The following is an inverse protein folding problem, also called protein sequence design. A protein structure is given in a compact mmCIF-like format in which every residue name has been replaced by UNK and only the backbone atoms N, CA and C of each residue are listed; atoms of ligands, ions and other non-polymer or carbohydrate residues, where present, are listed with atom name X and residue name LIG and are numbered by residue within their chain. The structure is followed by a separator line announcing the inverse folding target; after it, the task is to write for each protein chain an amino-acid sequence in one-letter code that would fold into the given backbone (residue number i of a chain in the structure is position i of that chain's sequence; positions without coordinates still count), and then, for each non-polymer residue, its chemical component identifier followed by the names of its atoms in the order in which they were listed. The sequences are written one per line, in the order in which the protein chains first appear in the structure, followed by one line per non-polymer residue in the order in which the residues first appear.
data_IF_928082479340
#
_entry.id   IF_928082479340
#
_cell.length_a   1.000
_cell.length_b   1.000
_cell.length_c   1.000
_cell.angle_alpha   90.00
_cell.angle_beta   90.00
_cell.angle_gamma   90.00
#
_symmetry.space_group_name_H-M   'P 1'
#
loop_
_entity.id
_entity.type
_entity.pdbx_description
1 polymer ?
#
# COMPACT_ATOMS: atom_id res chain seq x y z
N UNK A 1 -18.96 47.49 34.34
CA UNK A 1 -19.78 46.87 35.66
C UNK A 1 -20.24 45.68 34.85
N UNK A 2 -20.01 43.98 35.70
CA UNK A 2 -19.20 43.56 36.32
C UNK A 2 -18.66 42.33 35.72
N UNK A 3 -17.55 41.91 35.56
CA UNK A 3 -16.52 41.13 36.28
C UNK A 3 -17.45 39.40 36.29
N UNK A 4 -17.12 38.34 35.94
CA UNK A 4 -15.45 37.79 35.72
C UNK A 4 -15.85 36.14 36.02
N UNK A 5 -14.40 35.88 35.54
CA UNK A 5 -14.40 34.41 35.45
C UNK A 5 -15.11 32.86 35.17
N UNK A 6 -14.45 31.87 34.52
CA UNK A 6 -13.06 31.34 34.83
C UNK A 6 -13.14 29.82 33.80
N UNK A 7 -12.23 29.68 32.98
CA UNK A 7 -11.12 28.59 33.31
C UNK A 7 -11.08 27.36 32.98
N UNK A 8 -9.64 26.87 32.17
CA UNK A 8 -9.01 25.79 31.88
C UNK A 8 -10.17 24.46 31.38
N UNK A 9 -9.81 24.30 29.99
CA UNK A 9 -9.12 22.46 30.08
C UNK A 9 -7.80 22.27 29.23
N UNK A 10 -6.98 22.22 29.38
CA UNK A 10 -5.65 21.52 28.56
C UNK A 10 -6.23 20.12 28.30
N UNK A 11 -6.01 19.87 27.49
CA UNK A 11 -6.19 18.33 26.64
C UNK A 11 -4.98 17.76 25.67
N UNK A 12 -3.97 17.46 26.35
CA UNK A 12 -2.53 17.08 25.92
C UNK A 12 -3.05 15.66 25.79
N UNK A 13 -3.49 14.96 24.47
CA UNK A 13 -3.62 13.51 24.14
C UNK A 13 -2.25 13.08 23.88
N UNK A 14 -2.15 12.13 24.45
CA UNK A 14 -0.98 10.83 25.30
C UNK A 14 -0.86 10.51 23.87
N UNK A 15 0.23 10.69 23.05
CA UNK A 15 0.94 9.74 22.18
C UNK A 15 1.16 7.99 22.61
N UNK A 16 0.69 6.95 22.42
CA UNK A 16 1.04 6.31 22.96
C UNK A 16 2.12 5.18 22.26
N UNK A 17 3.46 5.33 22.45
CA UNK A 17 4.70 5.06 22.25
C UNK A 17 4.48 3.31 22.24
N UNK A 18 4.69 2.75 21.57
CA UNK A 18 4.60 1.18 21.82
C UNK A 18 5.72 0.87 21.76
N UNK A 19 6.70 0.83 22.86
CA UNK A 19 8.02 0.93 23.11
C UNK A 19 8.90 -0.68 23.74
N UNK A 20 8.71 -1.29 22.69
CA UNK A 20 9.29 -3.12 22.95
C UNK A 20 10.17 -3.15 24.31
N UNK A 21 10.43 -3.98 24.80
CA UNK A 21 11.30 -4.12 26.10
C UNK A 21 12.68 -4.81 25.87
N UNK A 22 13.43 -4.05 25.05
CA UNK A 22 14.94 -4.97 24.61
C UNK A 22 15.43 -4.91 26.05
N UNK A 23 15.43 -5.95 27.06
CA UNK A 23 15.79 -6.49 27.79
C UNK A 23 17.57 -6.34 27.60
N UNK A 24 17.89 -4.72 28.26
CA UNK A 24 19.35 -4.73 28.17
C UNK A 24 19.88 -5.24 29.96
N UNK A 25 20.59 -5.96 30.00
CA UNK A 25 21.38 -5.67 31.29
C UNK A 25 22.35 -5.35 31.03
N UNK A 26 22.51 -4.51 31.69
CA UNK A 26 23.51 -3.44 32.21
C UNK A 26 24.23 -4.05 33.79
N UNK A 27 25.64 -5.06 33.83
CA UNK A 27 26.35 -4.89 35.18
C UNK A 27 27.61 -4.78 34.74
N UNK A 28 28.22 -3.76 35.06
CA UNK A 28 29.82 -3.72 35.41
C UNK A 28 30.20 -4.53 36.64
N UNK A 29 31.35 -4.86 36.18
CA UNK A 29 32.53 -5.53 37.06
C UNK A 29 32.02 -7.00 37.66
N UNK A 30 32.99 -7.73 36.81
CA UNK A 30 33.68 -8.79 38.00
C UNK A 30 35.22 -9.79 37.07
N UNK A 31 35.61 -9.39 37.21
CA UNK A 31 37.34 -9.85 37.32
C UNK A 31 37.81 -11.42 37.90
N UNK A 32 38.08 -12.81 36.88
CA UNK A 32 38.26 -13.72 36.47
C UNK A 32 37.50 -14.45 36.58
N UNK A 33 37.15 -15.18 35.69
CA UNK A 33 36.31 -16.75 36.03
C UNK A 33 37.20 -17.71 34.37
N UNK A 34 37.71 -18.49 34.78
CA UNK A 34 38.99 -19.40 34.53
C UNK A 34 37.78 -20.09 33.40
N UNK A 35 38.68 -20.31 32.01
CA UNK A 35 37.69 -21.39 31.33
C UNK A 35 37.89 -22.55 32.25
N UNK A 36 36.40 -23.17 32.13
CA UNK A 36 36.21 -24.28 32.70
C UNK A 36 35.81 -25.56 31.23
N UNK A 37 36.71 -25.68 31.01
CA UNK A 37 35.92 -26.94 29.71
C UNK A 37 35.99 -27.97 30.58
N UNK A 38 34.84 -28.25 30.19
CA UNK A 38 33.94 -29.33 30.86
C UNK A 38 33.89 -30.88 30.39
N UNK A 39 35.40 -30.89 30.93
CA UNK A 39 36.10 -32.48 31.17
C UNK A 39 35.49 -33.54 31.45
N UNK A 40 34.07 -33.85 31.48
CA UNK A 40 33.83 -35.14 32.34
C UNK A 40 34.86 -36.35 31.85
N UNK A 41 35.73 -36.65 32.41
CA UNK A 41 36.28 -37.47 32.82
C UNK A 41 36.67 -37.69 34.25
N UNK A 42 35.83 -38.16 35.20
CA UNK A 42 36.03 -39.20 36.55
C UNK A 42 36.12 -40.38 36.07
N UNK A 43 37.34 -41.12 35.90
CA UNK A 43 37.62 -42.33 35.74
C UNK A 43 37.83 -42.77 37.02
N UNK A 44 37.02 -43.54 37.95
CA UNK A 44 36.87 -43.93 38.96
C UNK A 44 37.48 -45.71 38.42
N UNK A 45 38.51 -45.75 38.92
CA UNK A 45 39.44 -47.13 38.43
C UNK A 45 38.95 -47.90 39.39
N UNK A 46 37.83 -48.61 39.13
CA UNK A 46 37.73 -50.27 39.20
C UNK A 46 36.98 -51.18 38.67
N UNK A 47 37.52 -52.50 38.22
CA UNK A 47 37.20 -53.37 38.04
C UNK A 47 36.83 -53.77 36.52
N UNK A 48 37.76 -54.59 35.77
CA UNK A 48 37.92 -55.57 34.73
C UNK A 48 36.75 -56.23 34.02
N UNK A 49 36.00 -55.39 33.59
CA UNK A 49 34.75 -56.45 32.76
C UNK A 49 33.58 -55.26 32.07
N UNK A 50 33.72 -54.25 31.28
CA UNK A 50 32.64 -53.50 30.47
C UNK A 50 33.22 -52.58 29.61
N UNK A 51 34.68 -52.79 29.09
CA UNK A 51 35.39 -51.52 28.18
C UNK A 51 34.60 -51.66 26.97
N UNK A 52 33.91 -52.50 26.54
CA UNK A 52 32.87 -52.53 25.19
C UNK A 52 31.64 -51.91 24.87
N UNK A 53 30.89 -52.38 26.34
CA UNK A 53 29.65 -51.72 26.64
C UNK A 53 29.85 -50.35 26.74
N UNK A 54 30.60 -49.40 27.34
CA UNK A 54 31.29 -48.48 27.52
C UNK A 54 31.49 -47.32 26.17
N UNK A 55 32.28 -48.48 25.32
CA UNK A 55 32.39 -47.62 24.06
C UNK A 55 30.98 -47.40 23.23
N UNK A 56 30.21 -48.60 23.23
CA UNK A 56 28.82 -48.68 22.59
C UNK A 56 28.15 -47.66 23.26
N UNK A 57 27.63 -47.03 24.05
CA UNK A 57 27.31 -45.89 25.19
C UNK A 57 27.83 -44.71 24.53
N UNK A 58 28.86 -44.70 24.67
CA UNK A 58 29.74 -43.16 24.12
C UNK A 58 29.96 -43.22 22.56
N UNK A 59 29.28 -44.01 21.27
CA UNK A 59 29.63 -43.95 20.13
C UNK A 59 28.09 -43.66 19.81
N UNK A 60 26.72 -44.39 20.47
CA UNK A 60 25.39 -44.11 20.61
C UNK A 60 25.35 -42.62 20.40
N UNK A 61 25.93 -42.05 21.99
CA UNK A 61 25.61 -40.62 22.61
C UNK A 61 26.31 -39.86 21.22
N UNK A 62 27.80 -39.90 20.86
CA UNK A 62 28.10 -39.18 19.45
C UNK A 62 27.12 -38.81 18.38
N UNK A 63 26.57 -40.15 18.36
CA UNK A 63 25.38 -40.15 16.64
C UNK A 63 24.19 -39.40 16.81
N UNK A 64 23.70 -39.51 18.26
CA UNK A 64 22.81 -38.69 18.66
C UNK A 64 23.31 -37.18 18.47
N UNK A 65 24.34 -36.85 19.03
CA UNK A 65 24.09 -35.44 18.95
C UNK A 65 25.03 -35.07 17.48
N UNK A 66 25.41 -35.91 16.64
CA UNK A 66 25.45 -35.73 15.12
C UNK A 66 24.78 -35.50 14.05
N UNK A 67 23.51 -36.66 14.50
CA UNK A 67 22.13 -36.49 14.17
C UNK A 67 20.96 -35.01 14.29
N UNK A 68 21.47 -34.23 15.59
CA UNK A 68 20.49 -33.61 16.17
C UNK A 68 21.07 -32.09 15.28
N UNK A 69 22.46 -31.92 15.63
CA UNK A 69 23.03 -30.96 14.48
C UNK A 69 23.10 -31.21 13.20
N UNK A 70 22.87 -32.17 12.82
CA UNK A 70 22.66 -32.34 10.99
C UNK A 70 20.93 -31.67 10.95
N UNK A 71 20.08 -32.21 11.92
CA UNK A 71 18.48 -31.66 12.05
C UNK A 71 18.08 -30.07 11.54
N UNK A 72 19.29 -29.55 13.06
CA UNK A 72 19.11 -28.13 13.32
C UNK A 72 19.67 -27.17 11.84
N UNK A 73 20.74 -28.13 10.79
CA UNK A 73 21.56 -27.24 9.89
C UNK A 73 20.24 -27.39 8.85
N UNK A 74 20.00 -28.63 8.82
CA UNK A 74 18.79 -28.94 8.20
C UNK A 74 17.51 -28.15 7.65
N UNK A 75 16.77 -27.34 8.89
CA UNK A 75 16.35 -26.66 9.29
C UNK A 75 16.39 -25.15 9.25
N UNK A 76 17.78 -24.85 9.22
CA UNK A 76 18.77 -23.27 8.90
C UNK A 76 18.98 -23.26 7.35
N UNK A 77 19.26 -24.57 6.75
CA UNK A 77 18.88 -24.45 5.64
C UNK A 77 17.84 -24.12 4.92
N UNK A 78 16.69 -25.05 5.30
CA UNK A 78 15.05 -24.48 4.85
C UNK A 78 14.55 -23.32 5.09
N UNK A 79 15.05 -22.58 6.01
CA UNK A 79 14.94 -21.33 6.07
C UNK A 79 15.65 -20.13 5.12
N UNK A 80 16.89 -20.64 4.96
CA UNK A 80 17.94 -20.16 3.54
C UNK A 80 16.45 -19.74 2.17
N UNK A 81 16.20 -21.11 1.61
CA UNK A 81 15.67 -20.93 0.89
C UNK A 81 14.32 -20.49 0.43
N UNK A 82 13.42 -21.16 1.53
CA UNK A 82 11.87 -20.01 2.11
C UNK A 82 12.38 -18.13 1.56
N UNK A 83 13.88 -17.73 2.86
CA UNK A 83 14.41 -16.83 2.71
C UNK A 83 14.34 -16.39 1.09
N UNK A 84 15.29 -16.49 -0.07
CA UNK A 84 15.48 -16.40 -0.80
C UNK A 84 14.23 -16.42 -1.64
N UNK A 85 12.96 -17.13 -1.63
CA UNK A 85 12.05 -17.42 -2.24
C UNK A 85 10.94 -15.90 -1.89
N UNK A 86 10.87 -15.39 -0.84
CA UNK A 86 10.24 -14.32 -0.39
C UNK A 86 10.80 -13.00 -0.66
N UNK A 87 12.51 -12.62 -0.73
CA UNK A 87 12.98 -11.51 -1.54
C UNK A 87 13.19 -11.85 -3.04
N UNK A 88 12.42 -10.75 -3.59
CA UNK A 88 12.47 -10.85 -4.98
C UNK A 88 13.79 -10.39 -5.88
N UNK A 89 14.96 -9.85 -5.27
CA UNK A 89 16.10 -9.64 -5.70
C UNK A 89 16.80 -10.97 -5.31
N UNK A 90 16.32 -11.70 -4.85
CA UNK A 90 17.16 -13.22 -4.63
C UNK A 90 16.41 -14.12 -5.82
N UNK A 91 15.42 -13.71 -6.02
CA UNK A 91 14.77 -14.59 -7.71
C UNK A 91 15.55 -14.36 -8.94
N UNK A 92 15.72 -12.89 -9.24
CA UNK A 92 16.11 -12.73 -10.48
C UNK A 92 17.58 -13.09 -10.96
N UNK A 93 18.45 -13.45 -9.99
CA UNK A 93 19.54 -14.35 -9.67
C UNK A 93 19.50 -15.33 -10.43
N UNK A 94 18.73 -16.61 -10.20
CA UNK A 94 18.60 -18.10 -10.70
C UNK A 94 17.82 -17.93 -11.98
N UNK A 95 17.91 -17.36 -12.97
CA UNK A 95 17.12 -17.48 -13.51
C UNK A 95 18.20 -17.75 -15.20
N UNK A 96 19.40 -17.95 -15.01
CA UNK A 96 20.47 -18.13 -16.30
C UNK A 96 21.38 -19.24 -15.92
N UNK A 97 21.95 -19.13 -14.64
CA UNK A 97 23.43 -19.54 -14.09
C UNK A 97 23.52 -20.38 -13.15
N UNK A 98 23.12 -21.49 -12.50
CA UNK A 98 23.40 -22.61 -11.39
C UNK A 98 24.04 -22.27 -10.33
N UNK A 99 24.40 -21.15 -10.21
CA UNK A 99 25.36 -20.66 -9.02
C UNK A 99 24.37 -19.67 -7.80
N UNK A 100 24.11 -20.65 -6.66
CA UNK A 100 23.52 -20.61 -5.93
C UNK A 100 23.80 -19.74 -5.03
N UNK A 101 22.93 -18.70 -4.72
CA UNK A 101 23.73 -17.52 -4.02
C UNK A 101 24.09 -17.55 -2.57
N UNK A 102 25.14 -16.53 -2.21
CA UNK A 102 25.84 -16.75 -0.88
C UNK A 102 24.57 -16.55 0.14
N UNK A 103 25.22 -17.55 1.45
CA UNK A 103 24.29 -17.21 2.55
C UNK A 103 24.26 -15.72 3.51
N UNK A 104 25.54 -14.71 3.16
CA UNK A 104 25.84 -13.81 3.35
C UNK A 104 25.07 -12.78 2.60
N UNK A 105 24.89 -13.00 0.97
CA UNK A 105 23.92 -12.35 0.26
C UNK A 105 22.70 -12.48 0.47
N UNK A 106 22.13 -13.42 0.51
CA UNK A 106 20.71 -13.90 0.37
C UNK A 106 20.01 -12.54 2.44
N UNK A 107 21.01 -12.70 3.16
CA UNK A 107 20.79 -12.13 4.64
C UNK A 107 20.70 -10.17 4.06
N UNK A 108 21.78 -9.93 3.23
CA UNK A 108 21.92 -8.48 2.99
C UNK A 108 20.64 -8.32 2.03
N UNK A 109 20.34 -8.49 0.85
CA UNK A 109 19.09 -8.77 0.24
C UNK A 109 17.83 -8.44 1.09
N UNK A 110 18.12 -9.48 2.16
CA UNK A 110 16.72 -9.55 2.58
C UNK A 110 16.63 -8.72 3.28
N UNK A 111 17.58 -7.66 4.17
CA UNK A 111 17.77 -6.51 5.17
C UNK A 111 17.26 -5.27 4.30
N UNK A 112 17.90 -5.50 3.16
CA UNK A 112 17.84 -4.43 2.25
C UNK A 112 16.07 -4.07 1.82
N UNK A 113 15.30 -5.39 1.03
CA UNK A 113 13.88 -5.48 1.11
C UNK A 113 13.03 -5.45 2.66
N UNK A 114 13.36 -5.59 3.41
CA UNK A 114 12.89 -5.34 4.84
C UNK A 114 12.94 -3.75 4.85
N UNK A 115 14.23 -3.16 4.60
CA UNK A 115 13.93 -1.58 4.90
C UNK A 115 13.31 -0.86 3.48
N UNK A 116 13.22 -1.78 2.10
CA UNK A 116 12.34 -1.07 1.52
C UNK A 116 11.04 -1.15 1.61
N UNK A 117 10.14 -2.47 2.21
CA UNK A 117 9.07 -2.50 2.71
C UNK A 117 8.69 -1.35 3.91
N UNK A 118 9.62 -1.02 4.68
CA UNK A 118 9.43 -0.21 5.80
C UNK A 118 9.18 1.02 5.63
N UNK A 119 9.60 1.40 4.19
CA UNK A 119 10.00 2.90 3.40
C UNK A 119 8.52 2.74 2.61
N UNK A 120 7.91 1.57 2.29
CA UNK A 120 6.91 1.80 1.16
C UNK A 120 5.57 2.16 1.71
N UNK A 121 5.52 0.82 3.05
CA UNK A 121 4.66 1.06 3.92
C UNK A 121 3.91 2.32 4.58
N UNK A 122 5.17 3.08 5.00
CA UNK A 122 5.08 4.24 5.51
C UNK A 122 4.84 5.79 4.68
N UNK A 123 5.03 5.74 3.08
CA UNK A 123 4.43 6.15 2.20
C UNK A 123 3.65 5.95 1.87
N UNK A 124 2.84 4.43 1.92
CA UNK A 124 1.30 4.56 1.56
C UNK A 124 0.62 4.77 2.73
N UNK A 125 0.82 4.87 4.01
CA UNK A 125 0.11 5.12 5.45
C UNK A 125 0.17 7.03 5.42
N UNK A 126 1.47 7.51 4.97
CA UNK A 126 1.39 9.07 4.41
C UNK A 126 0.25 9.01 3.31
N UNK A 127 0.08 8.71 2.28
CA UNK A 127 -0.87 8.65 1.36
C UNK A 127 -2.23 8.41 2.06
N UNK A 128 -2.82 7.84 2.48
CA UNK A 128 -4.19 7.63 2.88
C UNK A 128 -4.41 8.65 4.07
N UNK A 129 -3.35 8.98 5.20
CA UNK A 129 -4.06 10.10 5.79
C UNK A 129 -4.24 11.35 5.17
N UNK A 130 -3.68 11.30 3.33
CA UNK A 130 -3.81 12.51 2.66
C UNK A 130 -4.77 12.52 2.20
N UNK A 131 -5.24 11.46 1.81
CA UNK A 131 -6.54 11.50 1.01
C UNK A 131 -7.50 11.37 2.15
N UNK A 132 -7.64 10.68 3.19
CA UNK A 132 -8.99 10.92 4.41
C UNK A 132 -9.07 12.63 4.74
N UNK A 133 -7.89 13.31 4.94
CA UNK A 133 -7.77 14.43 5.01
C UNK A 133 -8.72 16.09 3.81
N UNK A 134 -8.70 15.09 2.57
CA UNK A 134 -9.35 15.76 1.45
C UNK A 134 -10.74 15.20 1.00
N UNK A 135 -11.25 14.08 1.55
CA UNK A 135 -12.13 13.45 1.83
C UNK A 135 -12.97 14.23 2.80
N UNK A 136 -12.17 14.51 3.93
CA UNK A 136 -12.82 15.55 4.97
C UNK A 136 -13.51 16.75 4.51
N UNK A 137 -12.21 17.17 3.82
CA UNK A 137 -12.28 18.99 3.43
C UNK A 137 -13.42 18.66 1.85
N UNK A 138 -13.83 18.07 1.66
CA UNK A 138 -14.84 17.99 0.31
C UNK A 138 -15.79 17.33 0.78
N UNK A 139 -16.29 16.95 1.86
CA UNK A 139 -17.34 16.90 2.77
C UNK A 139 -18.23 17.79 3.28
N UNK A 140 -16.85 18.62 4.15
CA UNK A 140 -17.40 19.80 4.59
C UNK A 140 -18.13 20.94 3.48
N UNK A 141 -16.84 21.01 2.23
CA UNK A 141 -17.62 22.14 0.68
C UNK A 141 -18.80 21.27 0.78
N UNK A 142 -19.34 19.95 0.25
CA UNK A 142 -20.37 19.55 0.10
C UNK A 142 -21.94 19.85 0.69
N UNK A 143 -21.47 20.19 2.20
CA UNK A 143 -22.36 20.10 3.22
C UNK A 143 -22.93 21.96 3.23
N UNK A 144 -21.32 22.62 3.04
CA UNK A 144 -21.24 24.08 3.18
C UNK A 144 -22.58 24.23 1.69
N UNK A 145 -22.12 24.16 0.85
CA UNK A 145 -23.08 24.27 -0.60
C UNK A 145 -24.19 23.67 -0.49
N UNK A 146 -25.01 22.45 -0.08
CA UNK A 146 -25.83 22.23 0.11
C UNK A 146 -26.67 22.82 1.35
N UNK A 147 -26.27 23.81 2.58
CA UNK A 147 -26.36 24.75 3.39
C UNK A 147 -27.01 25.71 2.49
N UNK A 148 -26.05 26.45 1.70
CA UNK A 148 -26.69 27.63 0.79
C UNK A 148 -27.38 27.28 0.22
N UNK A 149 -27.43 26.20 -0.79
CA UNK A 149 -29.06 26.32 -1.85
C UNK A 149 -30.20 26.15 -1.08
N UNK A 150 -29.75 25.43 0.16
CA UNK A 150 -31.19 25.02 1.07
C UNK A 150 -31.87 26.44 1.57
N UNK A 151 -31.03 27.40 2.05
CA UNK A 151 -31.09 28.87 2.11
C UNK A 151 -31.64 29.96 1.53
N UNK A 152 -31.30 29.38 0.45
CA UNK A 152 -31.68 30.31 -0.99
C UNK A 152 -33.16 29.64 -1.60
N UNK A 153 -33.54 28.31 -1.50
CA UNK A 153 -34.23 27.90 -1.63
C UNK A 153 -35.50 28.30 -0.77
N UNK A 154 -35.43 28.32 0.07
CA UNK A 154 -36.22 28.85 1.56
C UNK A 154 -36.72 30.59 1.75
N UNK A 155 -36.16 31.46 1.18
CA UNK A 155 -35.78 32.99 0.74
C UNK A 155 -36.55 32.74 -0.59
N UNK A 156 -36.89 32.42 -1.52
CA UNK A 156 -37.72 32.02 -2.79
C UNK A 156 -38.74 31.48 -3.25
N UNK A 157 -39.59 30.96 -1.91
CA UNK A 157 -40.92 30.72 -2.43
C UNK A 157 -41.73 30.72 -3.45
N UNK A 158 -41.25 29.98 -4.49
CA UNK A 158 -41.97 30.69 -6.43
C UNK A 158 -41.09 30.28 -7.19
N UNK A 159 -39.74 30.11 -6.58
CA UNK A 159 -38.81 29.78 -8.70
C UNK A 159 -38.51 28.75 -8.27
N UNK A 160 -39.10 27.67 -7.88
CA UNK A 160 -39.27 26.65 -8.50
C UNK A 160 -39.56 25.74 -10.10
N UNK A 161 -40.15 27.49 -10.67
CA UNK A 161 -40.43 26.92 -11.92
C UNK A 161 -39.36 27.46 -13.11
N UNK A 162 -38.36 27.92 -12.91
CA UNK A 162 -36.91 28.35 -13.41
C UNK A 162 -36.03 27.42 -13.39
N UNK A 163 -35.64 26.23 -12.62
CA UNK A 163 -34.79 24.94 -12.84
C UNK A 163 -35.37 24.55 -13.83
N UNK A 164 -34.61 24.56 -15.18
CA UNK A 164 -35.04 23.31 -16.19
C UNK A 164 -34.63 22.23 -15.23
N UNK A 165 -35.60 21.24 -15.37
CA UNK A 165 -35.66 20.19 -15.17
C UNK A 165 -34.40 19.29 -15.59
N UNK A 166 -33.56 18.44 -14.90
CA UNK A 166 -32.73 17.28 -15.14
C UNK A 166 -32.92 16.33 -16.35
N UNK A 167 -34.22 16.22 -16.07
CA UNK A 167 -34.97 15.37 -17.82
C UNK A 167 -34.26 16.43 -19.21
N UNK A 168 -35.03 17.70 -18.79
CA UNK A 168 -34.80 18.64 -19.92
C UNK A 168 -32.78 18.72 -20.25
N UNK A 169 -32.25 18.96 -19.32
CA UNK A 169 -30.87 19.06 -19.00
C UNK A 169 -30.86 17.85 -19.84
N UNK A 170 -31.20 16.48 -19.95
CA UNK A 170 -30.25 15.50 -20.62
C UNK A 170 -30.78 15.61 -21.70
N UNK A 171 -32.04 15.94 -22.46
CA UNK A 171 -32.49 16.19 -23.52
C UNK A 171 -31.78 16.81 -24.26
N UNK A 172 -31.89 18.01 -23.65
CA UNK A 172 -30.92 18.72 -24.58
C UNK A 172 -29.12 18.16 -24.53
N UNK A 173 -28.80 17.86 -24.08
CA UNK A 173 -27.62 17.28 -24.02
C UNK A 173 -27.33 15.84 -24.76
N UNK A 174 -28.52 15.18 -25.05
CA UNK A 174 -28.44 13.98 -25.68
C UNK A 174 -28.83 14.34 -26.96
N UNK A 175 -29.63 15.38 -27.55
CA UNK A 175 -30.05 16.15 -28.83
C UNK A 175 -28.56 16.52 -29.17
N UNK A 176 -28.04 17.07 -28.73
CA UNK A 176 -26.60 18.02 -29.01
C UNK A 176 -25.61 17.35 -29.73
N UNK A 177 -25.26 15.81 -29.02
CA UNK A 177 -24.59 14.60 -28.84
C UNK A 177 -25.08 13.69 -29.91
N UNK A 178 -26.53 13.37 -30.47
CA UNK A 178 -27.01 12.85 -31.66
C UNK A 178 -26.69 13.65 -32.75
N UNK A 179 -27.03 14.50 -32.81
CA UNK A 179 -26.94 15.66 -33.73
C UNK A 179 -25.33 15.75 -33.78
N UNK A 180 -24.04 15.82 -33.33
CA UNK A 180 -22.88 16.03 -33.63
C UNK A 180 -22.44 14.57 -34.15
N UNK A 181 -23.02 13.77 -33.45
CA UNK A 181 -22.53 11.93 -33.92
C UNK A 181 -23.05 12.07 -35.30
N UNK A 182 -24.50 12.17 -35.93
CA UNK A 182 -24.50 12.08 -36.67
C UNK A 182 -23.93 12.55 -38.35
N UNK A 183 -23.86 14.27 -38.18
CA UNK A 183 -22.83 14.81 -38.68
C UNK A 183 -21.06 14.44 -38.94
N UNK A 184 -20.49 13.74 -37.90
CA UNK A 184 -19.67 12.93 -38.01
C UNK A 184 -19.23 11.94 -38.66
N UNK A 185 -21.01 10.98 -38.57
CA UNK A 185 -20.84 9.60 -39.27
C UNK A 185 -20.93 10.17 -40.44
N UNK A 186 -21.25 10.67 -41.37
CA UNK A 186 -21.40 11.36 -42.64
C UNK A 186 -19.92 12.10 -43.41
N UNK A 187 -19.52 12.73 -42.19
CA UNK A 187 -18.26 13.60 -42.74
C UNK A 187 -17.25 13.18 -42.97
N UNK A 188 -16.86 12.48 -42.01
CA UNK A 188 -15.76 11.60 -41.69
C UNK A 188 -14.84 10.88 -42.49
N UNK A 189 -14.02 11.08 -43.15
CA UNK A 189 -13.35 9.62 -44.11
C UNK A 189 -12.71 9.20 -43.54
N UNK A 190 -12.27 7.57 -43.76
CA UNK A 190 -11.95 6.70 -42.68
C UNK A 190 -10.58 5.83 -43.91
N UNK A 191 -10.35 6.48 -45.14
CA UNK A 191 -9.60 6.18 -46.29
C UNK A 191 -8.08 5.92 -45.58
N UNK A 192 -7.64 7.27 -45.25
CA UNK A 192 -6.60 7.57 -44.54
C UNK A 192 -6.10 8.44 -43.79
N UNK A 193 -5.54 8.52 -43.25
CA UNK A 193 -4.58 9.62 -42.00
C UNK A 193 -4.87 10.89 -42.67
N UNK A 194 -4.38 11.21 -43.91
CA UNK A 194 -4.84 12.52 -44.12
C UNK A 194 -6.11 13.29 -44.51
N UNK A 195 -6.78 11.80 -44.60
CA UNK A 195 -8.60 12.40 -45.51
C UNK A 195 -9.02 12.38 -43.92
N UNK A 196 -8.36 11.70 -43.32
CA UNK A 196 -9.31 11.94 -41.81
C UNK A 196 -8.89 12.83 -41.02
N UNK A 197 -7.38 13.14 -40.93
CA UNK A 197 -7.48 14.60 -40.13
C UNK A 197 -7.71 15.92 -41.07
N UNK A 198 -8.00 15.82 -41.97
CA UNK A 198 -8.56 16.95 -43.30
C UNK A 198 -10.28 16.77 -42.78
N UNK A 199 -10.45 16.00 -42.62
CA UNK A 199 -12.26 15.64 -42.74
C UNK A 199 -12.53 16.50 -41.22
N UNK A 200 -11.86 15.65 -40.48
CA UNK A 200 -12.24 15.73 -38.71
C UNK A 200 -12.15 17.15 -38.62
N UNK A 201 -11.12 17.57 -39.02
CA UNK A 201 -10.79 19.50 -38.79
C UNK A 201 -11.90 20.00 -39.48
N UNK A 202 -12.38 20.03 -40.40
CA UNK A 202 -13.47 20.47 -41.40
C UNK A 202 -14.91 20.54 -40.63
N UNK A 203 -14.83 18.93 -40.21
CA UNK A 203 -16.45 18.74 -39.33
C UNK A 203 -16.42 19.59 -38.07
N UNK A 204 -15.32 19.81 -37.25
CA UNK A 204 -15.26 20.26 -36.16
C UNK A 204 -15.51 21.93 -36.34
N UNK A 205 -14.75 22.26 -37.56
CA UNK A 205 -14.52 23.82 -38.14
C UNK A 205 -16.46 24.23 -38.72
N UNK A 206 -16.97 23.33 -39.03
CA UNK A 206 -18.42 23.58 -39.13
C UNK A 206 -19.48 23.41 -38.65
N UNK A 207 -19.54 22.39 -38.07
CA UNK A 207 -20.89 21.76 -37.04
C UNK A 207 -20.65 21.47 -35.43
N UNK A 208 -19.00 21.85 -34.88
CA UNK A 208 -18.95 22.18 -33.75
C UNK A 208 -19.32 23.83 -33.04
N UNK A 209 -19.87 24.62 -34.12
CA UNK A 209 -19.92 26.04 -33.69
C UNK A 209 -20.61 25.70 -32.41
N UNK A 210 -20.29 27.07 -31.84
CA UNK A 210 -21.43 26.67 -30.31
C UNK A 210 -23.01 27.65 -30.41
N UNK A 211 -22.76 28.14 -31.62
CA UNK A 211 -24.18 28.95 -32.04
C UNK A 211 -25.21 27.64 -32.88
N UNK A 212 -24.93 26.71 -33.42
CA UNK A 212 -25.71 25.58 -33.68
C UNK A 212 -25.90 24.80 -32.68
N UNK A 213 -25.01 24.46 -31.56
CA UNK A 213 -25.24 23.87 -30.42
C UNK A 213 -26.58 24.80 -29.24
N UNK A 214 -26.34 25.67 -29.52
CA UNK A 214 -27.18 26.85 -28.93
C UNK A 214 -28.62 26.61 -29.47
N UNK A 215 -28.63 26.62 -30.55
CA UNK A 215 -30.01 26.48 -31.05
C UNK A 215 -30.67 25.06 -31.35
N UNK A 216 -29.91 24.23 -31.32
CA UNK A 216 -30.03 22.74 -31.24
C UNK A 216 -30.89 23.14 -29.47
N UNK A 217 -30.09 23.26 -28.87
CA UNK A 217 -30.61 23.35 -27.68
C UNK A 217 -31.78 24.28 -27.11
N UNK A 218 -32.05 25.48 -27.66
CA UNK A 218 -33.20 26.31 -27.42
C UNK A 218 -34.26 25.72 -28.43
N UNK A 219 -34.08 24.78 -29.52
CA UNK A 219 -35.07 24.12 -30.02
C UNK A 219 -35.90 23.21 -29.34
N UNK A 220 -34.83 22.11 -28.89
CA UNK A 220 -35.72 21.26 -27.49
C UNK A 220 -36.53 21.78 -26.39
N UNK A 221 -35.53 22.84 -25.76
CA UNK A 221 -35.88 23.55 -24.09
C UNK A 221 -37.57 24.49 -24.71
N UNK A 222 -37.74 25.13 -25.46
CA UNK A 222 -38.91 25.20 -26.53
C UNK A 222 -40.27 24.61 -27.09
N UNK A 223 -39.83 23.17 -27.15
CA UNK A 223 -40.52 21.82 -27.46
C UNK A 223 -41.25 21.34 -26.33
N UNK A 224 -40.96 21.63 -24.53
CA UNK A 224 -41.11 20.84 -23.40
C UNK A 224 -41.64 21.70 -22.33
#
# INVERSE_FOLDING_TARGET
MAEASTGSNEGEERETDIRYPFSRCSSTGSIHTLTSSANNTDVTDDEDSDRGGQMSYIERRREAHTQAEQKRRNAINKGYDSLQDLVPTCQSSEQGQGYKMSKATILQKSIDYIQFLKKEKSKQEEEVAALQKEVVALTIMKLNYEQIVSAHQRQQPGQHSKQISDEVKFQVFRAVMDSLYQTFDQCISTNNFAEISGSVISWVEEHCKPQVNVDIAANIANQM
#
